data_IF_696921383484
#
_entry.id   IF_696921383484
#
_cell.length_a   1.000
_cell.length_b   1.000
_cell.length_c   1.000
_cell.angle_alpha   90.00
_cell.angle_beta   90.00
_cell.angle_gamma   90.00
#
_symmetry.space_group_name_H-M   'P 1'
#
loop_
_entity.id
_entity.type
_entity.pdbx_description
1 polymer ?
#
# COMPACT_ATOMS: atom_id res chain seq x y z
N UNK A 1 29.33 13.15 6.99
CA UNK A 1 27.82 13.47 6.35
C UNK A 1 27.99 12.66 4.69
N UNK A 2 26.89 11.66 4.40
CA UNK A 2 26.89 11.12 3.10
C UNK A 2 25.25 11.62 2.99
N UNK A 3 25.33 12.99 2.08
CA UNK A 3 24.04 13.52 1.43
C UNK A 3 24.01 12.59 0.18
N UNK A 4 23.39 11.55 0.12
CA UNK A 4 23.09 10.88 -0.85
C UNK A 4 21.82 11.52 -2.21
N UNK A 5 21.12 12.34 -1.31
CA UNK A 5 20.35 13.47 -2.52
C UNK A 5 20.96 14.61 -2.61
N UNK A 6 20.95 14.55 -4.26
CA UNK A 6 21.11 15.53 -5.17
C UNK A 6 19.98 17.11 -4.29
N UNK A 7 20.83 18.29 -3.51
CA UNK A 7 20.52 19.50 -2.98
C UNK A 7 20.06 19.65 -4.34
N UNK A 8 19.09 20.49 -4.55
CA UNK A 8 17.86 21.32 -5.60
C UNK A 8 17.75 22.31 -4.99
N UNK A 9 16.73 22.77 -4.20
CA UNK A 9 16.22 24.21 -3.54
C UNK A 9 16.44 24.01 -2.15
N UNK A 10 16.35 25.23 -1.37
CA UNK A 10 16.34 25.45 0.02
C UNK A 10 15.14 24.90 0.61
N UNK A 11 14.07 24.61 0.19
CA UNK A 11 12.91 23.95 0.64
C UNK A 11 13.21 22.40 0.90
N UNK A 12 14.32 21.27 0.18
CA UNK A 12 14.71 20.43 0.79
C UNK A 12 15.50 20.70 2.02
N UNK A 13 16.09 21.82 2.32
CA UNK A 13 17.21 22.26 3.75
C UNK A 13 16.00 22.48 4.64
N UNK A 14 15.05 23.05 4.01
CA UNK A 14 14.27 23.57 5.42
C UNK A 14 14.49 24.34 6.11
N UNK A 15 14.53 24.76 7.54
CA UNK A 15 15.54 26.13 8.14
C UNK A 15 16.62 25.41 8.71
N UNK A 16 17.12 24.41 8.03
CA UNK A 16 18.85 24.65 8.22
C UNK A 16 19.64 25.61 8.07
N UNK A 17 19.43 26.34 6.83
CA UNK A 17 20.01 27.30 6.24
C UNK A 17 20.29 28.48 7.44
N UNK A 18 18.88 28.99 8.09
CA UNK A 18 18.56 29.42 9.22
C UNK A 18 19.61 29.55 10.19
N UNK A 19 18.94 28.13 10.50
CA UNK A 19 19.53 27.79 11.94
C UNK A 19 21.32 27.94 11.63
N UNK A 20 21.86 27.64 10.70
CA UNK A 20 24.11 27.86 10.35
C UNK A 20 23.95 29.57 10.71
N UNK A 21 23.09 30.25 10.32
CA UNK A 21 23.13 31.95 10.36
C UNK A 21 23.01 32.18 12.06
N UNK A 22 21.67 31.28 12.59
CA UNK A 22 21.61 31.55 14.35
C UNK A 22 22.43 31.33 15.26
N UNK A 23 22.90 30.12 14.88
CA UNK A 23 24.46 29.49 15.38
C UNK A 23 25.60 29.89 15.04
N UNK A 24 25.88 30.99 13.54
CA UNK A 24 27.41 31.47 13.57
C UNK A 24 28.16 30.69 13.08
N UNK A 25 27.77 29.46 11.93
CA UNK A 25 28.06 27.87 11.82
C UNK A 25 28.64 28.87 9.93
N UNK A 26 29.36 29.57 9.60
CA UNK A 26 29.60 29.90 8.02
C UNK A 26 30.10 28.68 7.40
N UNK A 27 30.80 28.12 8.20
CA UNK A 27 31.41 26.84 7.14
C UNK A 27 30.07 26.20 6.22
N UNK A 28 29.39 25.80 7.26
CA UNK A 28 28.18 25.07 7.15
C UNK A 28 27.33 25.54 6.49
N UNK A 29 27.25 27.36 6.51
CA UNK A 29 26.16 27.89 5.77
C UNK A 29 26.82 28.32 4.28
N UNK A 30 27.93 28.25 3.93
CA UNK A 30 28.65 28.39 2.84
C UNK A 30 28.23 26.89 1.82
N UNK A 31 28.32 25.77 2.73
CA UNK A 31 28.62 24.70 2.01
C UNK A 31 27.18 24.26 1.91
N UNK A 32 26.14 24.54 2.20
CA UNK A 32 24.83 24.38 2.06
C UNK A 32 24.30 25.81 0.92
N UNK A 33 24.97 26.42 1.11
CA UNK A 33 24.77 27.49 -0.43
C UNK A 33 25.30 26.95 -1.89
N UNK A 34 26.62 26.43 -1.61
CA UNK A 34 27.56 26.04 -2.51
C UNK A 34 26.53 24.82 -3.25
N UNK A 35 26.13 24.13 -2.51
CA UNK A 35 25.01 22.89 -2.85
C UNK A 35 23.52 23.18 -3.72
N UNK A 36 23.31 24.03 -3.35
CA UNK A 36 22.23 24.86 -3.64
C UNK A 36 22.16 24.81 -5.62
N UNK A 37 21.40 24.75 -6.46
CA UNK A 37 21.00 24.57 -8.03
C UNK A 37 21.09 26.49 -8.15
N UNK A 38 21.93 26.95 -9.03
CA UNK A 38 21.78 28.03 -9.38
C UNK A 38 20.56 28.67 -10.59
N UNK A 39 20.11 27.52 -11.00
CA UNK A 39 18.98 27.65 -11.44
C UNK A 39 17.62 28.09 -10.84
N UNK A 40 17.42 29.48 -11.37
CA UNK A 40 16.73 30.28 -10.51
C UNK A 40 15.19 29.48 -10.99
N UNK A 41 15.03 28.74 -11.77
CA UNK A 41 13.65 28.06 -11.91
C UNK A 41 13.51 26.79 -11.48
N UNK A 42 14.71 25.93 -10.53
CA UNK A 42 14.78 24.78 -9.61
C UNK A 42 13.94 25.94 -8.00
N UNK A 43 14.29 27.26 -8.34
CA UNK A 43 13.73 27.94 -7.14
C UNK A 43 12.31 28.44 -6.84
N UNK A 44 11.58 28.05 -7.99
CA UNK A 44 10.36 28.36 -8.45
C UNK A 44 9.31 27.96 -7.21
N UNK A 45 8.69 29.26 -6.50
CA UNK A 45 7.96 28.36 -5.36
C UNK A 45 6.17 28.17 -6.01
N UNK A 46 5.92 27.66 -7.37
CA UNK A 46 5.10 27.41 -7.53
C UNK A 46 5.80 26.26 -9.09
N UNK A 47 5.33 24.84 -8.79
CA UNK A 47 5.54 24.17 -9.58
C UNK A 47 4.48 24.09 -10.48
N UNK A 48 4.03 23.82 -12.05
CA UNK A 48 3.47 23.34 -12.73
C UNK A 48 2.99 21.77 -12.58
N UNK A 49 2.07 21.64 -11.98
CA UNK A 49 1.11 20.55 -12.13
C UNK A 49 1.89 19.23 -12.42
N UNK A 50 2.62 18.05 -12.75
CA UNK A 50 3.06 17.19 -13.34
C UNK A 50 1.58 17.00 -14.38
N UNK A 51 1.61 16.51 -15.87
CA UNK A 51 0.88 16.35 -16.75
C UNK A 51 0.05 15.49 -15.77
N UNK A 52 -1.37 16.19 -15.85
CA UNK A 52 -2.37 15.45 -14.76
C UNK A 52 -3.01 14.76 -16.54
N UNK A 53 -3.81 14.03 -16.47
CA UNK A 53 -4.46 13.22 -17.49
C UNK A 53 -5.88 14.32 -17.91
N UNK A 54 -6.14 14.86 -18.91
CA UNK A 54 -7.65 15.71 -18.98
C UNK A 54 -8.54 15.40 -18.10
N UNK A 55 -8.84 14.14 -18.02
CA UNK A 55 -9.85 13.94 -16.88
C UNK A 55 -9.94 14.54 -15.63
N UNK A 56 -8.49 14.36 -14.79
CA UNK A 56 -7.87 14.89 -13.50
C UNK A 56 -8.28 16.03 -13.34
N UNK A 57 -7.97 16.61 -14.34
CA UNK A 57 -7.65 18.50 -14.42
C UNK A 57 -9.00 18.98 -14.53
N UNK A 58 -10.11 18.47 -14.79
CA UNK A 58 -11.34 18.86 -15.08
C UNK A 58 -12.40 18.24 -13.61
N UNK A 59 -11.53 17.17 -13.10
CA UNK A 59 -12.08 16.80 -11.92
C UNK A 59 -12.02 17.65 -10.75
N UNK A 60 -10.65 18.41 -11.06
CA UNK A 60 -9.80 19.26 -9.95
C UNK A 60 -10.59 20.55 -10.01
N UNK A 61 -11.00 20.57 -11.37
CA UNK A 61 -11.55 22.60 -11.57
C UNK A 61 -12.93 22.48 -11.40
N UNK A 62 -13.97 21.13 -11.40
CA UNK A 62 -14.91 21.17 -11.52
C UNK A 62 -15.40 20.74 -9.74
N UNK A 63 -14.20 20.64 -9.00
CA UNK A 63 -14.50 20.29 -7.85
C UNK A 63 -15.30 19.00 -7.46
N UNK A 64 -15.36 17.73 -8.59
CA UNK A 64 -15.68 16.62 -8.56
C UNK A 64 -15.57 15.47 -8.09
N UNK A 65 -16.46 14.87 -7.21
CA UNK A 65 -16.14 13.74 -5.96
C UNK A 65 -15.58 12.47 -6.82
N UNK A 66 -15.01 11.77 -6.07
CA UNK A 66 -13.72 11.06 -6.56
C UNK A 66 -14.51 9.77 -6.87
N UNK A 67 -13.67 9.11 -8.67
CA UNK A 67 -14.72 8.45 -9.10
C UNK A 67 -15.62 7.19 -8.56
N UNK A 68 -16.64 6.95 -8.75
CA UNK A 68 -17.24 5.52 -8.37
C UNK A 68 -15.97 4.31 -8.06
N UNK A 69 -15.92 3.52 -7.17
CA UNK A 69 -14.70 2.56 -6.83
C UNK A 69 -15.66 1.23 -7.35
N UNK A 70 -15.07 0.39 -8.30
CA UNK A 70 -15.67 -0.98 -9.03
C UNK A 70 -15.82 -1.65 -7.84
N UNK A 71 -14.31 -2.17 -7.17
CA UNK A 71 -14.32 -3.06 -5.80
C UNK A 71 -14.34 -2.74 -4.59
N UNK A 72 -15.48 -2.79 -3.74
CA UNK A 72 -14.65 -2.91 -2.17
C UNK A 72 -14.91 -4.11 -1.27
N UNK A 73 -13.61 -4.44 -1.05
CA UNK A 73 -13.08 -5.41 -0.10
C UNK A 73 -13.78 -4.83 1.60
N UNK A 74 -15.03 -6.22 1.89
CA UNK A 74 -15.47 -6.26 2.94
C UNK A 74 -14.42 -6.81 4.34
N UNK A 75 -13.32 -7.30 3.65
CA UNK A 75 -12.18 -7.47 4.67
C UNK A 75 -11.47 -6.21 5.01
N UNK A 76 -11.71 -4.98 4.20
CA UNK A 76 -11.29 -4.00 4.96
C UNK A 76 -12.63 -3.40 5.36
N UNK A 77 -11.87 -2.55 6.89
CA UNK A 77 -12.68 -2.11 7.89
C UNK A 77 -13.54 -0.59 6.85
N UNK A 78 -14.48 -0.80 5.82
CA UNK A 78 -14.70 0.52 5.23
C UNK A 78 -15.98 0.34 6.26
N UNK A 79 -16.75 1.69 6.43
CA UNK A 79 -17.84 1.85 6.86
C UNK A 79 -18.90 1.68 5.67
N UNK A 80 -19.94 0.41 5.94
CA UNK A 80 -20.72 0.36 4.78
C UNK A 80 -21.73 1.48 5.05
N UNK A 81 -22.16 2.04 3.94
CA UNK A 81 -23.44 3.27 4.03
C UNK A 81 -24.41 3.14 4.11
N UNK A 82 -25.44 3.50 5.23
CA UNK A 82 -26.42 3.28 5.19
C UNK A 82 -27.74 4.27 5.07
N UNK A 83 -27.82 3.83 3.42
CA UNK A 83 -28.25 4.54 2.43
C UNK A 83 -30.06 4.60 2.50
N UNK A 84 -30.62 3.63 3.18
CA UNK A 84 -31.80 3.07 3.91
C UNK A 84 -32.55 4.72 4.25
N UNK A 85 -31.80 5.10 5.38
CA UNK A 85 -31.87 6.27 6.52
C UNK A 85 -32.47 7.14 5.59
N UNK A 86 -31.86 7.63 4.33
CA UNK A 86 -32.01 8.79 3.51
C UNK A 86 -33.14 8.78 2.85
N UNK A 87 -33.56 7.18 2.17
CA UNK A 87 -34.11 7.07 1.53
C UNK A 87 -35.53 7.34 2.22
N UNK A 88 -35.88 6.31 3.01
CA UNK A 88 -37.40 6.65 4.14
C UNK A 88 -37.52 7.88 4.31
N UNK A 89 -36.19 8.83 4.76
CA UNK A 89 -36.79 10.49 5.45
C UNK A 89 -36.79 11.25 3.88
N UNK A 90 -35.92 11.03 3.05
CA UNK A 90 -36.20 12.15 1.82
C UNK A 90 -36.20 11.49 0.47
N UNK A 91 -36.47 10.65 0.47
CA UNK A 91 -36.83 10.18 -0.87
C UNK A 91 -35.87 9.95 -1.66
N UNK A 92 -36.61 9.10 -3.18
CA UNK A 92 -35.56 8.88 -4.20
C UNK A 92 -34.57 9.83 -4.38
N UNK A 93 -35.06 11.01 -4.71
CA UNK A 93 -34.18 11.76 -5.12
C UNK A 93 -32.65 12.27 -4.32
N UNK A 94 -33.80 12.62 -3.18
CA UNK A 94 -32.32 12.58 -1.91
C UNK A 94 -31.39 11.53 -2.21
N UNK A 95 -31.65 10.24 -2.13
CA UNK A 95 -30.66 8.95 -1.98
C UNK A 95 -29.78 8.95 -3.56
N UNK A 96 -30.08 9.56 -4.39
CA UNK A 96 -29.42 9.87 -5.96
C UNK A 96 -28.48 10.71 -5.54
N UNK A 97 -28.62 11.70 -5.25
CA UNK A 97 -28.07 12.80 -5.17
C UNK A 97 -27.07 12.29 -3.95
N UNK A 98 -27.46 11.62 -2.78
CA UNK A 98 -26.25 11.37 -2.09
C UNK A 98 -25.43 10.21 -2.90
N UNK A 99 -25.80 9.41 -3.46
CA UNK A 99 -24.85 8.65 -4.37
C UNK A 99 -24.01 9.05 -5.31
N UNK A 100 -24.51 10.33 -6.10
CA UNK A 100 -23.48 11.45 -6.97
C UNK A 100 -22.40 11.86 -5.90
N UNK A 101 -22.63 12.21 -4.71
CA UNK A 101 -21.60 13.23 -3.86
C UNK A 101 -20.74 12.12 -3.47
N UNK A 102 -20.89 10.75 -2.34
CA UNK A 102 -20.71 9.83 -2.21
C UNK A 102 -20.52 8.74 -2.85
N UNK A 103 -19.86 8.31 -3.93
CA UNK A 103 -20.23 6.98 -4.59
C UNK A 103 -19.51 5.70 -3.41
N UNK A 104 -20.43 5.20 -3.42
CA UNK A 104 -20.06 4.09 -2.87
C UNK A 104 -19.82 2.92 -4.22
N UNK A 105 -19.16 1.74 -3.91
CA UNK A 105 -19.02 0.60 -4.69
C UNK A 105 -19.59 -0.04 -5.27
N UNK A 106 -19.34 -0.50 -6.71
CA UNK A 106 -20.52 -1.26 -7.60
C UNK A 106 -20.84 -2.57 -6.80
N UNK A 107 -19.68 -3.24 -6.44
CA UNK A 107 -19.78 -4.92 -5.80
C UNK A 107 -18.78 -4.73 -4.55
N UNK A 108 -19.82 -4.71 -3.85
CA UNK A 108 -18.74 -5.15 -2.00
C UNK A 108 -18.81 -6.73 -2.39
N UNK A 109 -17.22 -6.71 -2.37
CA UNK A 109 -17.06 -8.43 -2.34
C UNK A 109 -15.33 -8.92 -1.05
N UNK A 110 -15.92 -9.78 -0.60
CA UNK A 110 -14.55 -10.13 0.21
C UNK A 110 -13.59 -10.66 -0.70
N UNK A 111 -11.74 -10.47 -0.37
CA UNK A 111 -10.90 -11.69 -0.93
C UNK A 111 -11.30 -12.43 -1.95
N UNK A 112 -11.70 -13.20 -1.05
CA UNK A 112 -12.27 -14.36 -1.33
C UNK A 112 -13.59 -14.77 -1.69
N UNK A 113 -14.11 -15.53 -2.88
CA UNK A 113 -15.62 -16.04 -3.50
C UNK A 113 -16.14 -16.35 -2.29
N UNK A 114 -17.72 -16.06 -2.61
CA UNK A 114 -18.64 -16.56 -1.54
C UNK A 114 -18.12 -18.24 -0.94
N UNK A 115 -18.39 -19.08 -1.85
CA UNK A 115 -18.43 -20.52 -1.27
C UNK A 115 -16.82 -20.80 -0.59
N UNK A 116 -15.77 -20.16 -1.35
CA UNK A 116 -14.47 -20.72 -0.93
C UNK A 116 -14.27 -19.68 1.02
N UNK A 117 -15.19 -18.76 1.00
CA UNK A 117 -15.35 -17.75 2.61
C UNK A 117 -16.27 -18.68 2.90
N UNK A 118 -17.42 -19.69 2.71
CA UNK A 118 -18.16 -20.60 3.44
C UNK A 118 -17.16 -21.80 3.61
N UNK A 119 -16.64 -22.56 2.88
CA UNK A 119 -15.68 -23.82 3.21
C UNK A 119 -14.68 -23.21 4.11
N UNK A 120 -13.91 -22.36 4.39
CA UNK A 120 -12.87 -21.49 5.11
C UNK A 120 -13.79 -21.28 6.91
N UNK A 121 -15.05 -21.08 6.83
CA UNK A 121 -15.37 -20.28 7.83
C UNK A 121 -15.33 -21.17 8.72
N UNK A 122 -15.69 -22.91 8.18
CA UNK A 122 -16.23 -24.04 8.70
C UNK A 122 -14.51 -24.76 9.44
N UNK A 123 -13.40 -24.10 8.92
CA UNK A 123 -12.23 -24.21 9.09
C UNK A 123 -11.48 -24.10 9.83
N UNK A 124 -10.21 -24.65 10.85
CA UNK A 124 -9.62 -23.77 11.74
C UNK A 124 -8.75 -22.85 11.64
N UNK A 125 -8.44 -22.07 12.56
CA UNK A 125 -7.50 -20.47 11.71
C UNK A 125 -6.36 -21.24 11.63
N UNK A 126 -5.44 -22.23 11.66
CA UNK A 126 -4.24 -22.35 11.05
C UNK A 126 -4.64 -22.76 9.60
N UNK A 127 -5.74 -23.16 9.28
CA UNK A 127 -5.77 -23.86 7.59
C UNK A 127 -6.46 -22.37 6.85
N UNK A 128 -6.99 -21.77 7.66
CA UNK A 128 -7.47 -20.49 7.44
C UNK A 128 -5.97 -19.32 6.72
N UNK A 129 -5.32 -19.33 8.04
CA UNK A 129 -4.12 -18.71 7.51
C UNK A 129 -3.22 -19.00 6.83
N UNK A 130 -3.25 -20.53 6.96
CA UNK A 130 -2.06 -20.76 5.05
C UNK A 130 -3.19 -20.55 4.17
N UNK A 131 -4.41 -20.05 3.73
CA UNK A 131 -5.01 -20.27 2.84
C UNK A 131 -4.76 -18.47 2.20
N UNK A 132 -4.42 -18.05 3.35
CA UNK A 132 -4.31 -16.42 3.60
C UNK A 132 -2.74 -16.21 3.16
N UNK A 133 -1.71 -17.40 2.69
CA UNK A 133 -0.39 -16.95 2.90
C UNK A 133 0.16 -16.16 4.36
N UNK A 134 -0.57 -15.95 4.98
CA UNK A 134 -0.09 -15.73 6.09
C UNK A 134 1.05 -16.72 7.00
N UNK A 135 1.06 -17.72 6.91
CA UNK A 135 1.38 -19.20 7.71
C UNK A 135 2.59 -19.59 5.91
N UNK A 136 3.62 -20.08 5.96
CA UNK A 136 4.30 -20.82 5.29
C UNK A 136 4.10 -21.96 5.66
N UNK A 137 3.66 -22.72 4.39
CA UNK A 137 3.91 -24.21 4.64
C UNK A 137 5.07 -24.65 5.12
N UNK A 138 5.53 -26.09 5.68
CA UNK A 138 6.94 -26.75 6.25
C UNK A 138 7.18 -27.04 4.63
N UNK A 139 8.25 -26.39 4.07
CA UNK A 139 9.22 -27.05 3.07
C UNK A 139 9.92 -28.64 3.62
N UNK A 140 8.83 -29.22 3.37
CA UNK A 140 9.16 -30.61 3.46
C UNK A 140 10.35 -31.12 2.53
N UNK A 141 11.65 -31.15 2.95
CA UNK A 141 12.81 -31.72 1.87
C UNK A 141 12.61 -32.85 1.87
N UNK A 142 11.29 -33.46 0.88
CA UNK A 142 11.56 -35.18 0.24
C UNK A 142 12.85 -35.36 0.09
N UNK A 143 13.74 -35.95 0.82
CA UNK A 143 14.86 -36.94 0.58
C UNK A 143 14.04 -37.71 -0.55
N UNK A 144 15.50 -37.19 -1.66
CA UNK A 144 15.23 -37.58 -3.28
C UNK A 144 14.91 -39.28 -2.95
N UNK A 145 13.91 -40.24 -3.29
CA UNK A 145 14.20 -41.88 -3.00
C UNK A 145 15.18 -42.76 -3.38
N UNK A 146 16.17 -41.95 -4.30
CA UNK A 146 17.46 -42.77 -4.29
C UNK A 146 18.27 -42.50 -2.91
N UNK A 147 18.16 -41.59 -2.23
CA UNK A 147 19.21 -41.21 -1.24
C UNK A 147 18.34 -42.30 -0.17
N UNK A 148 16.98 -42.21 0.19
CA UNK A 148 16.42 -43.28 1.01
C UNK A 148 17.08 -44.24 0.96
N UNK A 149 17.11 -45.23 -0.41
CA UNK A 149 17.50 -46.13 -0.99
C UNK A 149 19.06 -46.16 -0.42
N UNK A 150 19.91 -45.53 -0.41
CA UNK A 150 21.10 -45.65 -0.06
C UNK A 150 21.52 -45.22 1.21
N UNK A 151 20.43 -44.83 2.31
CA UNK A 151 20.48 -44.97 3.75
C UNK A 151 19.82 -46.36 4.10
N UNK A 152 19.11 -46.73 3.49
CA UNK A 152 18.56 -47.89 3.65
C UNK A 152 19.47 -49.33 3.76
N UNK A 153 20.24 -49.17 2.67
CA UNK A 153 21.46 -49.97 2.61
C UNK A 153 22.30 -50.44 3.32
N UNK A 154 22.47 -48.89 4.09
CA UNK A 154 23.89 -48.42 4.99
C UNK A 154 23.37 -48.79 6.15
N UNK A 155 21.80 -49.04 6.57
CA UNK A 155 21.33 -49.39 7.59
C UNK A 155 21.09 -50.92 7.97
N UNK A 156 21.06 -51.76 6.54
CA UNK A 156 20.83 -52.98 6.93
C UNK A 156 22.15 -54.03 7.32
N UNK A 157 23.72 -53.54 7.43
CA UNK A 157 24.56 -53.89 7.75
C UNK A 157 24.86 -54.07 9.09
N UNK A 158 24.31 -52.73 9.74
CA UNK A 158 24.13 -52.59 11.33
C UNK A 158 23.62 -53.41 12.20
N UNK A 159 22.12 -54.04 11.30
CA UNK A 159 21.26 -54.87 12.06
C UNK A 159 21.58 -56.21 12.12
N UNK A 160 22.70 -56.44 11.05
CA UNK A 160 22.85 -58.22 11.04
C UNK A 160 24.34 -58.54 12.30
N UNK A 161 24.83 -57.57 12.89
CA UNK A 161 25.76 -57.71 14.00
C UNK A 161 25.00 -57.36 15.46
N UNK A 162 23.54 -57.32 15.87
CA UNK A 162 22.82 -57.73 17.07
C UNK A 162 22.33 -59.40 16.91
#
# INVERSE_FOLDING_TARGET
MQIDVTLVNEAQIGTRLNAAIEHNRRGEFALLLSLLSVDARDMAQFQWQKDLDTAQKLQQQFELPPKQPLLADLSLFEPVVDNSQVFITQGARAFQLQQALQPEALVIRGAEPMAMAEALSNCDLTTQLRQRGRLTSPQIELMHFADQLAIQRNLIPLQAIA
#
